data_IF_678160796330
#
_entry.id   IF_678160796330
#
_cell.length_a   1.000
_cell.length_b   1.000
_cell.length_c   1.000
_cell.angle_alpha   90.00
_cell.angle_beta   90.00
_cell.angle_gamma   90.00
#
_symmetry.space_group_name_H-M   'P 1'
#
loop_
_entity.id
_entity.type
_entity.pdbx_description
1 polymer ?
#
# COMPACT_ATOMS: atom_id res chain seq x y z
N UNK A 1 -1.48 57.20 -44.04
CA UNK A 1 -0.39 56.17 -44.24
C UNK A 1 -0.79 55.45 -43.15
N UNK A 2 -1.62 54.44 -43.15
CA UNK A 2 -2.40 53.53 -41.83
C UNK A 2 -2.01 52.11 -42.30
N UNK A 3 -1.40 50.84 -42.03
CA UNK A 3 -1.08 49.38 -41.92
C UNK A 3 -0.77 49.41 -40.59
N UNK A 4 -1.87 48.64 -39.54
CA UNK A 4 -2.48 47.83 -40.02
C UNK A 4 -1.40 46.67 -39.49
N UNK A 5 -1.82 45.95 -37.86
CA UNK A 5 -1.42 45.11 -37.07
C UNK A 5 -1.42 43.60 -37.57
N UNK A 6 -0.91 42.29 -37.30
CA UNK A 6 -0.71 41.44 -37.64
C UNK A 6 -0.12 40.71 -36.90
N UNK A 7 -1.00 40.64 -36.00
CA UNK A 7 -1.02 38.78 -34.94
C UNK A 7 -0.99 37.88 -35.54
N UNK A 8 -0.55 36.57 -34.97
CA UNK A 8 -1.27 35.41 -35.60
C UNK A 8 0.45 34.58 -34.66
N UNK A 9 0.22 33.93 -33.64
CA UNK A 9 -0.94 33.55 -32.63
C UNK A 9 -0.91 31.83 -33.34
N UNK A 10 0.07 31.35 -33.52
CA UNK A 10 0.22 29.89 -33.66
C UNK A 10 1.11 29.11 -33.08
N UNK A 11 1.56 29.79 -32.00
CA UNK A 11 2.68 28.74 -31.06
C UNK A 11 1.88 28.80 -29.75
N UNK A 12 0.95 30.08 -29.30
CA UNK A 12 0.51 29.77 -27.88
C UNK A 12 -1.39 28.73 -28.00
N UNK A 13 -1.64 28.42 -28.53
CA UNK A 13 -3.17 27.61 -29.15
C UNK A 13 -2.57 25.98 -27.89
N UNK A 14 -1.12 25.63 -28.60
CA UNK A 14 -1.37 24.09 -28.35
C UNK A 14 -1.10 23.72 -26.41
N UNK A 15 -0.98 25.11 -25.61
CA UNK A 15 -0.77 24.85 -24.19
C UNK A 15 -1.84 25.17 -23.87
N UNK A 16 -3.07 25.49 -24.12
CA UNK A 16 -4.49 25.99 -23.67
C UNK A 16 -5.66 24.87 -23.60
N UNK A 17 -5.09 23.84 -23.23
CA UNK A 17 -5.72 22.14 -23.37
C UNK A 17 -5.95 21.47 -22.00
N UNK A 18 -5.19 22.74 -20.75
CA UNK A 18 -5.02 22.03 -19.49
C UNK A 18 -5.77 22.24 -18.55
N UNK A 19 -6.78 23.11 -19.20
CA UNK A 19 -8.30 24.22 -18.11
C UNK A 19 -9.15 23.41 -17.83
N UNK A 20 -9.61 22.49 -18.66
CA UNK A 20 -10.66 21.56 -18.15
C UNK A 20 -10.88 20.44 -18.07
N UNK A 21 -10.15 19.65 -16.91
CA UNK A 21 -10.15 18.48 -16.12
C UNK A 21 -10.43 18.53 -14.77
N UNK A 22 -12.01 18.67 -14.33
CA UNK A 22 -12.45 18.89 -13.09
C UNK A 22 -12.47 17.63 -12.41
N UNK A 23 -11.29 16.62 -12.85
CA UNK A 23 -10.54 15.72 -11.87
C UNK A 23 -9.25 15.59 -12.75
N UNK A 24 -8.05 16.38 -12.25
CA UNK A 24 -7.17 16.12 -12.94
C UNK A 24 -6.39 14.48 -12.69
N UNK A 25 -6.79 13.36 -13.38
CA UNK A 25 -6.76 12.14 -13.73
C UNK A 25 -6.14 12.12 -14.76
N UNK A 26 -5.02 11.22 -14.44
CA UNK A 26 -3.50 10.59 -15.32
C UNK A 26 -4.50 9.05 -16.19
N UNK A 27 -5.20 9.65 -17.57
CA UNK A 27 -5.73 8.95 -17.90
C UNK A 27 -4.64 7.36 -18.57
N UNK A 28 -3.60 7.87 -18.00
CA UNK A 28 -2.34 6.24 -18.73
C UNK A 28 -2.48 5.31 -17.80
N UNK A 29 -2.29 5.93 -16.54
CA UNK A 29 -1.98 5.29 -15.01
C UNK A 29 -3.85 4.25 -14.91
N UNK A 30 -4.81 4.69 -15.29
CA UNK A 30 -5.63 4.32 -15.38
C UNK A 30 -5.99 3.36 -16.51
N UNK A 31 -5.48 3.59 -17.31
CA UNK A 31 -5.50 2.59 -18.93
C UNK A 31 -4.42 1.26 -18.29
N UNK A 32 -3.18 1.73 -17.93
CA UNK A 32 -2.31 0.93 -16.72
C UNK A 32 -2.88 0.16 -15.87
N UNK A 33 -3.61 0.28 -15.03
CA UNK A 33 -4.46 -0.39 -14.00
C UNK A 33 -5.61 -1.27 -14.53
N UNK A 34 -6.28 -0.20 -15.29
CA UNK A 34 -7.24 -1.39 -16.04
C UNK A 34 -6.50 -2.83 -17.05
N UNK A 35 -5.88 -2.59 -17.03
CA UNK A 35 -5.35 -3.33 -18.30
C UNK A 35 -4.95 -4.71 -17.18
N UNK A 36 -3.73 -4.20 -16.25
CA UNK A 36 -3.67 -5.41 -14.94
C UNK A 36 -4.83 -6.00 -14.56
N UNK A 37 -5.60 -5.33 -13.98
CA UNK A 37 -6.86 -5.96 -13.61
C UNK A 37 -7.26 -6.48 -14.87
N UNK A 38 -7.90 -6.18 -15.89
CA UNK A 38 -7.90 -7.27 -16.91
C UNK A 38 -7.18 -8.45 -17.17
N UNK A 39 -6.04 -8.82 -17.23
CA UNK A 39 -5.30 -9.48 -16.92
C UNK A 39 -4.93 -10.45 -16.04
N UNK A 40 -4.96 -10.35 -14.92
CA UNK A 40 -5.51 -10.42 -13.86
C UNK A 40 -6.32 -11.26 -13.50
N UNK A 41 -7.92 -10.86 -14.17
CA UNK A 41 -8.77 -11.74 -14.26
C UNK A 41 -9.32 -12.89 -15.23
N UNK A 42 -8.59 -12.51 -16.47
CA UNK A 42 -8.54 -13.44 -17.43
C UNK A 42 -7.43 -14.92 -16.85
N UNK A 43 -6.19 -14.54 -15.80
CA UNK A 43 -5.28 -15.19 -15.24
C UNK A 43 -6.32 -15.86 -14.08
N UNK A 44 -6.88 -15.65 -13.45
CA UNK A 44 -8.25 -16.16 -12.21
C UNK A 44 -8.95 -17.03 -12.90
N UNK A 45 -9.40 -17.05 -14.30
CA UNK A 45 -10.33 -17.32 -14.74
C UNK A 45 -9.27 -19.48 -15.14
N UNK A 46 -8.67 -18.59 -15.92
CA UNK A 46 -7.34 -19.99 -16.67
C UNK A 46 -7.39 -20.31 -15.58
N UNK A 47 -6.55 -20.17 -14.27
CA UNK A 47 -5.95 -21.19 -13.27
C UNK A 47 -6.82 -21.77 -12.16
N UNK A 48 -8.06 -20.81 -12.24
CA UNK A 48 -9.12 -21.63 -10.99
C UNK A 48 -10.15 -22.32 -11.38
N UNK A 49 -10.47 -22.38 -12.92
CA UNK A 49 -11.93 -23.36 -13.50
C UNK A 49 -11.50 -25.33 -13.35
N UNK A 50 -10.47 -25.52 -13.00
CA UNK A 50 -10.37 -26.93 -13.14
C UNK A 50 -10.15 -26.70 -11.49
N UNK A 51 -10.00 -26.40 -10.95
CA UNK A 51 -10.07 -26.79 -9.56
C UNK A 51 -11.00 -26.64 -8.54
N UNK A 52 -11.68 -25.48 -9.32
CA UNK A 52 -13.10 -25.14 -8.98
C UNK A 52 -14.33 -26.25 -9.70
N UNK A 53 -14.05 -26.77 -10.56
CA UNK A 53 -14.90 -27.37 -11.30
C UNK A 53 -15.21 -28.82 -10.35
N UNK A 54 -13.89 -29.14 -9.48
CA UNK A 54 -13.43 -30.24 -8.93
C UNK A 54 -14.13 -30.40 -7.42
N UNK A 55 -13.89 -29.16 -6.68
CA UNK A 55 -13.77 -28.77 -5.27
C UNK A 55 -15.34 -28.40 -5.46
N UNK A 56 -16.15 -27.28 -6.32
CA UNK A 56 -17.42 -26.87 -5.57
C UNK A 56 -18.38 -27.01 -6.75
N UNK A 57 -18.33 -27.87 -7.90
CA UNK A 57 -18.74 -28.11 -8.83
C UNK A 57 -19.46 -27.53 -9.72
N UNK A 58 -18.81 -26.01 -9.74
CA UNK A 58 -18.58 -24.79 -10.40
C UNK A 58 -17.69 -24.08 -10.75
N UNK A 59 -17.21 -24.51 -11.97
CA UNK A 59 -15.79 -23.80 -12.21
C UNK A 59 -16.04 -22.49 -12.42
N UNK A 60 -17.09 -21.93 -12.25
CA UNK A 60 -17.00 -20.07 -12.10
C UNK A 60 -17.15 -19.78 -10.94
N UNK A 61 -16.85 -20.55 -9.68
CA UNK A 61 -17.01 -20.20 -8.36
C UNK A 61 -15.96 -19.01 -8.11
N UNK A 62 -14.64 -19.50 -8.10
CA UNK A 62 -13.72 -18.07 -7.82
C UNK A 62 -14.04 -16.94 -8.83
N UNK A 63 -14.55 -17.14 -10.32
CA UNK A 63 -14.63 -16.11 -11.10
C UNK A 63 -15.88 -14.83 -10.48
N UNK A 64 -17.09 -15.53 -10.14
CA UNK A 64 -18.10 -14.57 -9.72
C UNK A 64 -17.54 -14.20 -8.32
N UNK A 65 -16.65 -14.95 -7.39
CA UNK A 65 -16.48 -13.92 -6.16
C UNK A 65 -15.06 -12.78 -6.58
N UNK A 66 -14.39 -12.89 -7.71
CA UNK A 66 -13.33 -12.14 -7.94
C UNK A 66 -13.94 -11.07 -8.62
N UNK A 67 -15.15 -11.17 -9.34
CA UNK A 67 -15.85 -10.25 -10.29
C UNK A 67 -16.80 -8.94 -9.21
N UNK A 68 -17.07 -9.76 -7.94
CA UNK A 68 -17.58 -9.08 -6.80
C UNK A 68 -16.79 -7.94 -5.94
N UNK A 69 -15.38 -8.69 -5.70
CA UNK A 69 -14.36 -8.07 -5.22
C UNK A 69 -13.96 -6.43 -6.31
N UNK A 70 -13.84 -7.19 -7.27
CA UNK A 70 -13.45 -5.80 -8.52
C UNK A 70 -14.62 -4.44 -8.65
N UNK A 71 -15.63 -4.93 -8.21
CA UNK A 71 -17.07 -4.14 -8.32
C UNK A 71 -16.50 -3.21 -6.98
N UNK A 72 -16.48 -3.94 -5.91
CA UNK A 72 -15.87 -3.33 -4.58
C UNK A 72 -14.95 -2.67 -4.52
N UNK A 73 -13.97 -3.14 -5.13
CA UNK A 73 -12.75 -2.22 -5.13
C UNK A 73 -12.45 -0.94 -6.12
N UNK A 74 -13.64 -0.86 -7.16
CA UNK A 74 -14.28 0.05 -8.14
C UNK A 74 -14.76 0.91 -7.29
N UNK A 75 -15.42 0.92 -6.54
CA UNK A 75 -16.70 1.55 -5.72
C UNK A 75 -15.32 2.17 -4.80
N UNK A 76 -14.55 1.29 -4.20
CA UNK A 76 -13.90 1.94 -2.84
C UNK A 76 -13.12 3.28 -3.67
N UNK A 77 -12.43 3.05 -4.99
CA UNK A 77 -11.81 4.15 -5.51
C UNK A 77 -12.42 5.05 -5.84
N UNK A 78 -13.65 4.74 -6.45
CA UNK A 78 -14.43 5.92 -6.75
C UNK A 78 -14.47 7.42 -5.74
N UNK A 79 -14.95 6.48 -4.53
CA UNK A 79 -14.73 7.28 -3.19
C UNK A 79 -13.67 7.76 -2.98
N UNK A 80 -12.20 7.19 -2.69
CA UNK A 80 -11.39 7.59 -2.29
C UNK A 80 -11.04 8.87 -3.37
N UNK A 81 -11.16 8.56 -4.52
CA UNK A 81 -10.64 9.48 -5.54
C UNK A 81 -11.77 11.34 -5.06
N UNK A 82 -12.86 11.24 -4.44
CA UNK A 82 -13.66 11.88 -3.79
C UNK A 82 -13.42 12.64 -2.52
N UNK A 83 -12.12 11.92 -2.06
CA UNK A 83 -11.60 12.47 -0.60
C UNK A 83 -10.84 13.25 -0.89
N UNK A 84 -10.84 15.16 -0.27
CA UNK A 84 -9.59 15.83 -0.55
C UNK A 84 -8.25 14.91 0.24
N UNK A 85 -7.07 15.32 -0.32
CA UNK A 85 -6.14 14.49 0.20
C UNK A 85 -5.10 15.19 1.49
N UNK A 86 -6.24 16.63 1.77
CA UNK A 86 -6.15 17.39 3.59
C UNK A 86 -6.22 16.19 4.46
N UNK A 87 -8.18 15.62 3.83
CA UNK A 87 -8.80 14.47 4.80
C UNK A 87 -7.52 13.39 5.32
N UNK A 88 -6.99 12.98 4.09
CA UNK A 88 -5.89 11.63 4.21
C UNK A 88 -4.63 12.62 5.48
N UNK A 89 -4.26 13.46 5.05
CA UNK A 89 -3.44 13.85 6.12
C UNK A 89 -3.93 14.24 7.74
N UNK A 90 -4.80 14.64 7.57
CA UNK A 90 -5.78 15.02 8.88
C UNK A 90 -5.36 13.56 9.73
N UNK A 91 -6.21 12.43 9.05
CA UNK A 91 -6.55 11.74 9.36
C UNK A 91 -5.07 10.47 9.88
N UNK A 92 -4.29 11.36 9.06
CA UNK A 92 -2.92 10.20 9.03
C UNK A 92 -2.12 9.44 10.43
N UNK A 93 -2.80 10.18 11.37
CA UNK A 93 -2.55 9.28 13.16
C UNK A 93 -3.41 8.69 13.58
N UNK A 94 -4.50 8.58 13.57
CA UNK A 94 -5.70 7.79 13.83
C UNK A 94 -5.92 6.79 12.34
N UNK A 95 -5.73 6.82 11.61
CA UNK A 95 -5.02 5.62 10.77
C UNK A 95 -4.50 4.57 10.98
N UNK A 96 -3.17 5.03 11.54
CA UNK A 96 -2.34 4.56 12.20
C UNK A 96 -2.46 4.01 13.29
N UNK A 97 -3.64 4.70 14.19
CA UNK A 97 -3.70 4.56 15.39
C UNK A 97 -4.37 3.01 14.97
N UNK A 98 -5.52 3.35 14.39
CA UNK A 98 -6.54 2.55 14.08
C UNK A 98 -5.50 1.02 13.71
N UNK A 99 -4.54 0.77 12.59
CA UNK A 99 -3.59 0.12 12.03
C UNK A 99 -3.43 -0.97 13.59
N UNK A 100 -3.04 -0.26 14.05
CA UNK A 100 -1.83 -0.67 15.34
C UNK A 100 -3.05 -1.47 16.60
N UNK A 101 -4.32 -0.60 16.51
CA UNK A 101 -5.76 -1.67 17.17
C UNK A 101 -5.82 -3.11 16.42
N UNK A 102 -5.79 -3.05 15.44
CA UNK A 102 -6.35 -3.88 14.37
C UNK A 102 -5.06 -5.10 14.63
N UNK A 103 -4.31 -4.78 14.34
CA UNK A 103 -2.83 -5.57 14.81
C UNK A 103 -2.64 -6.62 15.94
N UNK A 104 -2.89 -5.45 16.95
CA UNK A 104 -3.05 -6.16 18.41
C UNK A 104 -4.42 -6.94 18.62
N UNK A 105 -5.92 -6.46 18.19
CA UNK A 105 -7.09 -6.98 18.18
C UNK A 105 -6.83 -8.86 17.54
N UNK A 106 -6.17 -8.37 15.99
CA UNK A 106 -6.25 -10.01 15.51
C UNK A 106 -5.06 -11.06 16.27
N UNK A 107 -4.07 -10.41 17.07
CA UNK A 107 -3.09 -11.53 17.94
C UNK A 107 -3.84 -11.85 19.11
N UNK A 108 -5.10 -11.20 19.85
CA UNK A 108 -6.15 -11.77 20.67
C UNK A 108 -6.44 -12.99 20.25
N UNK A 109 -6.58 -14.66 20.79
CA UNK A 109 -7.18 -15.67 20.36
C UNK A 109 -8.95 -15.52 20.32
N UNK A 110 -9.21 -16.00 19.02
CA UNK A 110 -11.10 -15.92 19.02
C UNK A 110 -10.83 -15.25 17.88
N UNK A 111 -10.08 -13.70 17.79
CA UNK A 111 -10.57 -13.10 16.41
C UNK A 111 -10.31 -13.27 15.16
N UNK A 112 -8.58 -13.77 15.33
CA UNK A 112 -8.34 -13.98 14.02
C UNK A 112 -8.59 -14.93 13.48
N UNK A 113 -9.10 -15.32 12.13
CA UNK A 113 -8.58 -16.64 11.34
C UNK A 113 -7.18 -17.28 11.14
N UNK A 114 -7.00 -18.43 11.19
CA UNK A 114 -5.94 -18.97 10.79
C UNK A 114 -5.86 -19.46 9.65
N UNK A 115 -4.72 -19.46 8.37
CA UNK A 115 -5.28 -19.31 7.14
C UNK A 115 -3.03 -20.14 7.08
N UNK A 116 -3.04 -21.06 6.44
CA UNK A 116 -1.78 -21.33 5.74
C UNK A 116 -0.88 -21.48 7.20
N UNK A 117 -1.18 -21.70 7.94
CA UNK A 117 -0.57 -21.83 9.86
C UNK A 117 -0.50 -20.15 9.87
N UNK A 118 -0.61 -19.53 9.71
CA UNK A 118 -0.93 -18.12 10.32
C UNK A 118 -2.04 -17.13 10.47
N UNK A 119 -2.04 -16.37 11.51
CA UNK A 119 -2.99 -15.74 12.19
C UNK A 119 -2.95 -14.25 11.45
N UNK A 120 -4.08 -13.78 10.11
CA UNK A 120 -3.35 -12.41 9.22
C UNK A 120 -4.97 -12.25 8.76
N UNK A 121 -5.90 -12.82 8.91
CA UNK A 121 -7.25 -12.70 8.71
C UNK A 121 -8.41 -12.47 9.04
N UNK A 122 -8.89 -11.66 9.27
CA UNK A 122 -10.22 -10.67 10.04
C UNK A 122 -11.69 -11.54 9.28
N UNK A 123 -11.86 -11.84 10.34
CA UNK A 123 -13.27 -12.64 9.10
C UNK A 123 -14.28 -11.88 9.66
N UNK A 124 -14.79 -10.87 8.63
CA UNK A 124 -16.04 -9.80 8.73
C UNK A 124 -17.37 -10.96 7.92
N UNK A 125 -17.86 -11.81 8.80
CA UNK A 125 -18.66 -12.00 7.58
C UNK A 125 -18.05 -13.37 6.61
N UNK A 126 -19.16 -12.59 5.24
CA UNK A 126 -18.76 -13.10 4.40
C UNK A 126 -17.60 -12.74 3.46
N UNK A 127 -16.76 -11.92 4.11
CA UNK A 127 -15.60 -10.92 3.59
C UNK A 127 -14.21 -11.26 4.77
N UNK A 128 -13.34 -11.57 4.53
CA UNK A 128 -12.21 -11.59 4.73
C UNK A 128 -11.01 -10.13 4.66
N UNK A 129 -10.73 -9.11 5.60
CA UNK A 129 -9.85 -7.96 5.79
C UNK A 129 -8.78 -8.84 6.20
N UNK A 130 -7.70 -8.14 5.59
CA UNK A 130 -6.18 -8.76 6.15
C UNK A 130 -6.08 -7.41 6.26
N UNK A 131 -5.83 -7.55 7.74
CA UNK A 131 -4.88 -6.79 9.19
C UNK A 131 -3.84 -5.85 8.60
N UNK A 132 -2.82 -6.84 8.03
CA UNK A 132 -1.59 -5.97 7.42
C UNK A 132 -1.59 -4.71 5.98
N UNK A 133 -3.26 -5.44 5.61
CA UNK A 133 -3.42 -4.29 4.17
C UNK A 133 -3.17 -2.81 4.77
N UNK A 134 -4.12 -2.96 6.17
CA UNK A 134 -4.82 -1.49 6.60
C UNK A 134 -3.18 -1.14 7.60
N UNK A 135 -2.79 -1.88 7.85
CA UNK A 135 -1.20 -1.39 9.14
C UNK A 135 -0.24 -0.86 7.73
N UNK A 136 -0.12 -1.06 6.07
CA UNK A 136 0.58 -0.58 5.05
C UNK A 136 0.25 0.70 4.50
N UNK A 137 -0.95 0.87 4.83
CA UNK A 137 -1.79 1.99 4.27
C UNK A 137 -1.84 3.10 5.95
N UNK A 138 -2.23 2.91 6.84
CA UNK A 138 -1.88 3.52 7.83
C UNK A 138 -0.44 4.15 7.94
N UNK A 139 0.64 3.08 7.68
CA UNK A 139 2.42 3.40 7.81
C UNK A 139 2.74 5.04 6.40
N UNK A 140 1.98 4.55 5.48
CA UNK A 140 2.12 5.33 4.77
C UNK A 140 1.55 6.51 4.91
N UNK A 141 0.83 7.00 5.25
CA UNK A 141 -0.08 8.04 5.66
C UNK A 141 0.36 8.40 6.79
N UNK A 142 0.43 8.17 7.59
CA UNK A 142 1.48 8.43 8.80
C UNK A 142 2.90 8.93 8.63
N UNK A 143 3.95 8.61 7.95
CA UNK A 143 4.99 8.58 7.34
C UNK A 143 5.10 9.84 6.41
N UNK A 144 4.19 10.17 5.45
CA UNK A 144 3.95 10.97 4.32
C UNK A 144 3.72 12.45 5.05
N UNK A 145 2.35 12.47 5.83
CA UNK A 145 2.05 13.26 6.75
C UNK A 145 3.60 13.80 7.64
N UNK A 146 4.31 13.02 8.34
CA UNK A 146 5.25 13.20 9.73
C UNK A 146 6.37 14.78 9.00
N UNK A 147 6.81 13.49 7.66
CA UNK A 147 7.65 13.63 6.83
C UNK A 147 7.38 15.81 5.99
N UNK A 148 6.52 16.13 5.92
CA UNK A 148 5.77 16.62 5.45
C UNK A 148 5.77 17.96 6.51
N UNK A 149 5.25 17.65 7.74
CA UNK A 149 5.33 18.38 8.83
C UNK A 149 6.54 18.57 9.73
N UNK A 150 7.70 17.60 9.58
CA UNK A 150 8.72 17.73 10.15
C UNK A 150 9.81 17.65 9.57
N UNK A 151 10.08 18.43 8.51
CA UNK A 151 10.91 18.48 7.84
C UNK A 151 12.10 18.78 7.74
N UNK A 152 11.74 20.17 8.58
CA UNK A 152 13.30 20.52 8.90
C UNK A 152 13.75 19.72 9.76
N UNK A 153 13.48 18.85 10.81
CA UNK A 153 13.69 18.72 11.78
C UNK A 153 14.52 16.87 11.64
N UNK A 154 13.68 16.15 10.93
CA UNK A 154 14.16 14.93 9.97
C UNK A 154 15.93 15.62 9.36
N UNK A 155 16.09 16.60 8.79
CA UNK A 155 16.82 16.88 8.14
C UNK A 155 18.11 17.75 8.78
N UNK A 156 17.43 18.16 10.05
CA UNK A 156 18.27 19.01 11.27
C UNK A 156 19.10 18.04 12.14
N UNK A 157 18.63 16.97 12.86
CA UNK A 157 18.08 16.18 13.85
C UNK A 157 17.68 14.99 13.79
N UNK A 158 18.87 14.00 14.28
CA UNK A 158 18.85 12.28 14.71
C UNK A 158 17.43 12.17 15.01
N UNK A 159 16.69 12.98 16.31
CA UNK A 159 15.67 12.94 16.84
C UNK A 159 14.64 12.79 15.95
N UNK A 160 14.48 13.50 14.92
CA UNK A 160 13.78 13.90 13.91
C UNK A 160 12.81 12.71 12.98
N UNK A 161 14.33 11.81 12.81
CA UNK A 161 14.55 10.45 12.32
C UNK A 161 14.12 9.62 13.06
N UNK A 162 14.63 9.69 14.57
CA UNK A 162 14.42 8.87 15.52
C UNK A 162 12.78 8.41 15.16
N UNK A 163 12.26 9.61 16.32
CA UNK A 163 10.71 9.25 15.86
C UNK A 163 9.33 7.70 14.85
N UNK A 164 10.08 8.68 13.81
CA UNK A 164 8.98 7.79 13.09
C UNK A 164 9.48 6.33 12.79
N UNK A 165 10.96 6.53 13.02
CA UNK A 165 11.59 4.86 13.21
C UNK A 165 10.88 3.87 14.15
N UNK A 166 10.64 4.90 15.41
CA UNK A 166 9.98 3.81 16.54
C UNK A 166 8.56 3.01 16.19
N UNK A 167 7.98 3.97 16.00
CA UNK A 167 6.89 3.62 15.30
C UNK A 167 6.91 2.68 14.27
N UNK A 168 7.27 2.55 13.15
CA UNK A 168 7.70 1.67 12.04
C UNK A 168 7.99 0.25 13.01
N UNK A 169 9.03 0.39 13.87
CA UNK A 169 9.80 -0.65 14.47
C UNK A 169 8.49 -1.44 15.25
N UNK A 170 7.67 -0.70 15.72
CA UNK A 170 6.67 -1.56 16.73
C UNK A 170 5.91 -2.27 15.82
N UNK A 171 5.43 -1.34 14.53
CA UNK A 171 4.10 -2.25 13.50
C UNK A 171 4.80 -3.66 12.98
N UNK A 172 6.65 -3.13 12.84
CA UNK A 172 7.52 -4.31 12.37
C UNK A 172 7.17 -5.88 13.08
N UNK A 173 7.61 -5.45 14.36
CA UNK A 173 7.14 -6.51 15.54
C UNK A 173 5.73 -6.95 15.23
N UNK A 174 4.45 -6.12 15.24
CA UNK A 174 3.32 -6.84 15.48
C UNK A 174 3.26 -7.69 14.18
N UNK A 175 3.48 -7.24 13.05
CA UNK A 175 3.44 -8.05 11.65
C UNK A 175 4.44 -9.68 11.67
N UNK A 176 5.50 -9.20 12.36
CA UNK A 176 6.21 -10.66 12.90
C UNK A 176 6.02 -11.83 13.46
N UNK A 177 4.39 -11.21 14.24
CA UNK A 177 4.05 -11.72 15.31
C UNK A 177 3.08 -12.27 15.01
N UNK A 178 2.13 -12.16 13.47
CA UNK A 178 1.59 -12.76 12.69
C UNK A 178 2.25 -13.21 11.88
N UNK A 179 3.45 -13.97 11.51
CA UNK A 179 4.29 -14.41 10.72
C UNK A 179 4.07 -13.86 9.49
N UNK A 180 3.83 -12.43 9.30
CA UNK A 180 3.35 -12.06 8.00
C UNK A 180 4.55 -11.38 7.74
N UNK A 181 6.18 -11.79 7.12
CA UNK A 181 6.94 -11.57 6.50
C UNK A 181 6.80 -10.71 5.15
N UNK A 182 6.17 -11.28 3.97
CA UNK A 182 5.74 -10.62 3.09
C UNK A 182 5.15 -9.20 3.36
N UNK A 183 4.39 -9.26 4.20
CA UNK A 183 3.71 -7.43 4.61
C UNK A 183 5.12 -6.36 5.30
N UNK A 184 5.85 -7.00 6.05
CA UNK A 184 7.48 -6.24 6.39
C UNK A 184 7.93 -5.99 5.48
N UNK A 185 8.37 -7.08 4.25
CA UNK A 185 9.27 -6.36 3.53
C UNK A 185 8.38 -5.22 2.67
N UNK A 186 7.55 -5.30 2.07
CA UNK A 186 6.57 -4.30 0.97
C UNK A 186 6.50 -3.14 1.99
N UNK A 187 6.05 -3.15 3.90
CA UNK A 187 5.89 -1.96 4.32
C UNK A 187 7.61 -0.99 4.78
N UNK A 188 8.52 -1.70 5.13
CA UNK A 188 9.70 -1.33 4.94
C UNK A 188 10.49 -0.88 3.38
N UNK A 189 10.07 -1.67 2.41
CA UNK A 189 10.05 -0.81 0.79
C UNK A 189 9.38 0.24 0.82
N UNK A 190 8.00 0.42 0.97
CA UNK A 190 7.63 2.06 1.15
C UNK A 190 7.88 2.81 2.27
N UNK A 191 8.58 2.24 3.35
CA UNK A 191 8.89 3.70 4.18
C UNK A 191 10.65 4.07 3.76
N UNK A 192 11.08 3.36 3.38
CA UNK A 192 12.56 3.79 2.32
C UNK A 192 12.53 4.44 1.20
N UNK A 193 11.25 4.50 0.27
CA UNK A 193 11.34 5.21 -0.61
C UNK A 193 10.44 6.47 0.13
N UNK A 194 9.53 6.72 1.01
CA UNK A 194 8.99 7.70 1.53
C UNK A 194 10.13 8.87 2.28
N UNK A 195 11.27 8.30 3.04
CA UNK A 195 12.39 8.82 3.56
C UNK A 195 13.11 9.26 2.98
N UNK A 196 13.76 8.37 2.11
CA UNK A 196 14.39 8.74 0.43
C UNK A 196 13.76 10.24 -0.05
N UNK A 197 12.69 10.51 -0.17
CA UNK A 197 12.04 11.93 -0.86
C UNK A 197 11.63 12.62 0.13
N UNK A 198 11.98 12.43 1.21
CA UNK A 198 11.45 12.87 2.33
C UNK A 198 13.16 14.41 2.44
N UNK A 199 14.25 13.43 1.72
CA UNK A 199 15.48 14.21 1.57
C UNK A 199 16.35 13.89 3.35
N UNK A 200 15.80 12.66 3.71
CA UNK A 200 16.18 12.33 4.92
C UNK A 200 18.00 12.39 4.47
N UNK A 201 19.17 12.61 5.75
CA UNK A 201 20.57 12.56 5.53
C UNK A 201 20.94 11.18 5.04
N UNK A 202 21.78 11.11 3.80
CA UNK A 202 22.03 9.74 3.23
C UNK A 202 22.90 8.59 4.47
N UNK A 203 23.72 9.00 5.11
CA UNK A 203 24.51 8.15 6.18
C UNK A 203 23.58 7.61 7.14
N UNK A 204 22.13 8.15 7.61
CA UNK A 204 21.16 7.75 8.15
C UNK A 204 20.39 6.37 7.28
N UNK A 205 19.79 7.23 6.06
CA UNK A 205 19.57 6.55 4.94
C UNK A 205 20.23 4.95 4.98
N UNK A 206 21.39 5.37 4.48
CA UNK A 206 22.24 3.84 4.52
C UNK A 206 22.22 3.09 5.78
N UNK A 207 22.35 3.65 7.01
CA UNK A 207 22.56 2.56 8.22
C UNK A 207 20.91 2.04 7.70
N UNK A 208 19.80 2.59 7.35
CA UNK A 208 18.60 2.03 7.29
C UNK A 208 18.50 0.85 6.58
N UNK A 209 19.04 1.17 5.44
CA UNK A 209 19.30 -0.06 4.16
C UNK A 209 19.59 -1.34 4.39
N UNK A 210 20.79 -0.94 5.31
CA UNK A 210 21.93 -1.98 5.88
C UNK A 210 20.96 -3.03 7.26
N UNK A 211 20.58 -1.98 7.91
CA UNK A 211 19.34 -2.18 9.20
C UNK A 211 18.18 -3.49 8.54
N UNK A 212 17.74 -2.92 7.66
CA UNK A 212 16.31 -3.30 6.34
C UNK A 212 16.77 -4.45 5.81
N UNK A 213 17.72 -4.82 5.16
CA UNK A 213 18.38 -6.38 4.56
C UNK A 213 18.77 -6.57 5.26
N UNK A 214 19.39 -6.79 6.65
CA UNK A 214 20.12 -7.73 7.68
C UNK A 214 18.86 -8.05 7.87
N UNK A 215 17.93 -7.26 8.88
CA UNK A 215 16.37 -8.13 9.23
C UNK A 215 15.56 -8.95 8.17
N UNK A 216 15.98 -8.62 7.11
CA UNK A 216 15.13 -8.84 5.52
C UNK A 216 15.54 -10.49 5.66
N UNK A 217 17.00 -10.37 5.81
CA UNK A 217 17.93 -11.45 5.55
C UNK A 217 17.87 -12.65 7.03
N UNK A 218 18.04 -11.94 7.70
CA UNK A 218 17.82 -12.76 8.94
C UNK A 218 16.32 -13.48 9.19
N UNK A 219 15.29 -13.15 8.55
CA UNK A 219 13.60 -13.17 8.69
C UNK A 219 14.01 -14.90 7.58
N UNK A 220 14.47 -14.57 6.27
CA UNK A 220 14.36 -16.04 5.66
C UNK A 220 15.14 -16.80 5.96
N UNK A 221 16.63 -16.35 6.60
CA UNK A 221 17.30 -17.43 6.73
C UNK A 221 16.74 -18.15 8.08
N UNK A 222 15.43 -17.39 8.94
CA UNK A 222 15.45 -18.22 10.47
C UNK A 222 13.67 -19.07 9.85
N UNK A 223 13.57 -18.83 8.46
CA UNK A 223 12.10 -19.61 8.12
C UNK A 223 13.09 -21.07 7.59
N UNK A 224 14.07 -20.82 6.54
CA UNK A 224 14.59 -21.87 5.67
C UNK A 224 14.86 -22.55 7.02
N UNK A 225 15.60 -22.05 7.95
CA UNK A 225 16.22 -23.45 9.28
C UNK A 225 15.21 -23.84 9.86
N UNK A 226 13.68 -23.08 9.93
CA UNK A 226 13.03 -23.89 10.78
C UNK A 226 11.76 -24.93 9.65
N UNK A 227 12.04 -24.42 8.03
CA UNK A 227 11.53 -25.69 7.39
C UNK A 227 12.57 -26.70 7.07
N UNK A 228 13.96 -26.55 7.19
CA UNK A 228 14.77 -27.65 7.45
C UNK A 228 14.75 -28.36 8.26
N UNK A 229 14.27 -28.18 9.39
CA UNK A 229 14.39 -28.72 10.47
C UNK A 229 13.06 -29.62 10.76
N UNK A 230 11.95 -29.58 9.93
CA UNK A 230 10.59 -30.58 9.88
C UNK A 230 10.48 -30.99 8.99
N UNK A 231 11.44 -30.75 7.63
CA UNK A 231 11.55 -31.30 6.88
C UNK A 231 12.12 -32.50 6.66
#
# INVERSE_FOLDING_TARGET
>A
MRTQVKSGDSASSMFSASALRPFGLDGWLLFAAAALLAIGFVMITSASLDYAGRRHGNALFYVYRHAIYLVIAACAALVCLRVPVQTWRRYAVHTLIASFALLVLILIPGFGHTANSATRWLALGPFTLQVSEVAKLGVVFYLASYLVRQEQLVRSHVLGFFNPMLVMMMLVVLLLLQPDFGAVVVMLGAALGLLFLGGVRLWQFGLLIVASVTAVAAMVLTEEYRMARFA
#
